data_IF_960676747181
#
_entry.id   IF_960676747181
#
_cell.length_a   1.000
_cell.length_b   1.000
_cell.length_c   1.000
_cell.angle_alpha   90.00
_cell.angle_beta   90.00
_cell.angle_gamma   90.00
#
_symmetry.space_group_name_H-M   'P 1'
#
loop_
_entity.id
_entity.type
_entity.pdbx_description
1 polymer ?
#
# COMPACT_ATOMS: atom_id res chain seq x y z
N UNK A 1 -4.19 1.75 -19.03
CA UNK A 1 -3.11 1.18 -18.56
C UNK A 1 -2.69 0.16 -17.02
N UNK A 2 -2.29 -0.95 -17.74
CA UNK A 2 -2.19 -2.05 -16.85
C UNK A 2 -1.19 -1.73 -15.93
N UNK A 3 -0.83 -1.95 -14.43
CA UNK A 3 -0.05 -1.54 -13.56
C UNK A 3 0.84 -2.52 -13.81
N UNK A 4 0.65 -3.75 -13.82
CA UNK A 4 1.28 -5.09 -14.21
C UNK A 4 2.68 -4.65 -15.09
N UNK A 5 1.77 -4.25 -16.10
CA UNK A 5 3.03 -3.61 -17.03
C UNK A 5 4.16 -2.73 -17.02
N UNK A 6 3.91 -1.78 -15.78
CA UNK A 6 4.62 -1.03 -15.81
C UNK A 6 6.38 -1.51 -15.31
N UNK A 7 6.59 -3.21 -14.25
CA UNK A 7 7.33 -3.73 -14.24
C UNK A 7 8.11 -4.60 -15.10
N UNK A 8 7.69 -4.62 -16.61
CA UNK A 8 8.08 -5.20 -17.84
C UNK A 8 9.15 -4.32 -18.07
N UNK A 9 8.55 -2.69 -17.96
CA UNK A 9 9.56 -1.69 -18.39
C UNK A 9 10.52 -0.67 -17.78
N UNK A 10 10.00 -0.44 -16.74
CA UNK A 10 11.05 -0.04 -15.06
C UNK A 10 11.11 -0.82 -14.16
N UNK A 11 12.45 -0.67 -13.73
CA UNK A 11 12.85 -1.40 -12.70
C UNK A 11 13.61 -0.40 -11.55
N UNK A 12 13.75 0.31 -10.58
CA UNK A 12 12.41 -0.05 -9.62
C UNK A 12 11.29 0.91 -10.54
N UNK A 13 10.38 0.18 -9.98
CA UNK A 13 8.70 1.33 -9.98
C UNK A 13 9.09 1.77 -8.65
N UNK A 14 8.33 3.17 -8.67
CA UNK A 14 8.28 3.92 -7.67
C UNK A 14 6.16 4.66 -7.72
N UNK A 15 5.90 4.38 -6.39
CA UNK A 15 4.64 4.47 -5.99
C UNK A 15 4.16 5.22 -4.81
N UNK A 16 3.43 5.66 -4.79
CA UNK A 16 2.70 6.43 -3.44
C UNK A 16 1.61 5.37 -3.21
N UNK A 17 0.84 6.04 -1.60
CA UNK A 17 0.03 6.09 -1.38
C UNK A 17 -0.26 7.15 -0.75
N UNK A 18 -1.63 7.87 -0.84
CA UNK A 18 -2.53 8.26 -0.07
C UNK A 18 -3.82 7.78 0.00
N UNK A 19 -4.49 8.59 1.46
CA UNK A 19 -5.72 7.83 1.28
C UNK A 19 -6.87 8.96 1.86
N UNK A 20 -7.82 8.86 1.58
CA UNK A 20 -8.87 10.03 1.69
C UNK A 20 -8.99 11.11 3.04
N UNK A 21 -9.72 11.99 3.15
CA UNK A 21 -9.40 13.07 4.29
C UNK A 21 -10.55 12.57 5.12
N UNK A 22 -10.17 12.44 6.29
CA UNK A 22 -11.71 12.46 7.34
C UNK A 22 -12.33 13.26 7.10
N UNK A 23 -13.84 12.85 7.22
CA UNK A 23 -14.90 13.76 6.73
C UNK A 23 -14.81 15.21 7.70
N UNK A 24 -14.76 15.27 8.68
CA UNK A 24 -14.14 16.45 9.71
C UNK A 24 -13.11 17.62 9.27
N UNK A 25 -11.94 17.18 8.52
CA UNK A 25 -10.61 17.33 8.07
C UNK A 25 -10.77 18.37 6.79
N UNK A 26 -11.71 19.07 6.46
CA UNK A 26 -11.49 19.91 4.93
C UNK A 26 -12.16 19.53 3.76
N UNK A 27 -12.76 18.12 3.99
CA UNK A 27 -13.23 17.79 2.73
C UNK A 27 -12.35 17.08 1.74
N UNK A 28 -12.71 17.08 0.65
CA UNK A 28 -12.27 16.41 0.01
C UNK A 28 -10.97 17.46 -0.89
N UNK A 29 -10.98 18.68 -1.01
CA UNK A 29 -10.37 19.98 -1.22
C UNK A 29 -8.75 19.86 -0.59
N UNK A 30 -8.79 18.87 0.65
CA UNK A 30 -7.54 19.18 1.38
C UNK A 30 -6.48 17.98 0.76
N UNK A 31 -7.18 16.83 -0.43
CA UNK A 31 -6.42 15.65 -1.42
C UNK A 31 -5.40 16.59 -2.33
N UNK A 32 -6.24 17.69 -3.21
CA UNK A 32 -5.79 18.91 -4.06
C UNK A 32 -4.57 19.00 -3.23
N UNK A 33 -4.14 19.73 -2.03
CA UNK A 33 -3.07 20.02 -1.66
C UNK A 33 -2.18 18.74 -1.89
N UNK A 34 -2.54 17.84 -1.23
CA UNK A 34 -1.60 16.54 -1.22
C UNK A 34 -1.07 16.04 -2.35
N UNK A 35 -2.25 16.31 -3.63
CA UNK A 35 -2.17 15.74 -4.53
C UNK A 35 -0.56 16.69 -5.49
N UNK A 36 -1.30 18.29 -5.19
CA UNK A 36 -0.24 19.09 -5.60
C UNK A 36 1.12 19.43 -5.37
N UNK A 37 1.49 18.90 -4.12
CA UNK A 37 2.86 18.83 -3.48
C UNK A 37 3.25 17.61 -4.37
N UNK A 38 2.61 16.39 -4.74
CA UNK A 38 3.42 14.84 -4.91
C UNK A 38 3.36 14.93 -6.11
N UNK A 39 2.81 15.50 -7.26
CA UNK A 39 2.57 15.26 -8.96
C UNK A 39 4.08 15.67 -9.40
N UNK A 40 4.94 16.79 -8.70
CA UNK A 40 6.16 16.75 -9.52
C UNK A 40 7.09 15.70 -8.84
N UNK A 41 7.00 14.88 -8.19
CA UNK A 41 7.58 13.74 -7.90
C UNK A 41 7.49 12.82 -9.05
N UNK A 42 6.49 12.88 -9.48
CA UNK A 42 6.46 11.48 -11.14
C UNK A 42 6.42 10.38 -10.72
N UNK A 43 5.04 9.87 -9.66
CA UNK A 43 5.53 8.53 -9.04
C UNK A 43 4.83 7.71 -10.64
N UNK A 44 5.50 6.36 -10.64
CA UNK A 44 4.96 5.27 -11.64
C UNK A 44 3.43 5.47 -11.59
N UNK A 45 2.90 5.31 -10.33
CA UNK A 45 1.35 5.51 -9.75
C UNK A 45 1.36 5.70 -8.40
N UNK A 46 -0.05 6.33 -8.23
CA UNK A 46 -0.50 6.36 -6.52
C UNK A 46 -1.85 5.64 -6.44
N UNK A 47 -1.27 4.96 -5.47
CA UNK A 47 -2.67 3.99 -4.84
C UNK A 47 -3.28 4.94 -3.62
N UNK A 48 -4.67 4.66 -3.66
CA UNK A 48 -5.72 5.92 -3.08
C UNK A 48 -6.66 4.51 -1.77
N UNK A 49 -6.33 4.77 -0.60
CA UNK A 49 -7.01 3.45 0.27
C UNK A 49 -8.25 3.87 0.57
N UNK A 50 -8.81 2.66 0.86
CA UNK A 50 -10.06 2.48 1.27
C UNK A 50 -11.07 3.50 2.19
N UNK A 51 -11.61 3.90 2.28
CA UNK A 51 -12.33 4.79 3.27
C UNK A 51 -12.19 3.90 4.46
N UNK A 52 -12.32 4.41 6.13
CA UNK A 52 -12.36 3.78 7.09
C UNK A 52 -13.31 3.54 7.52
N UNK A 53 -15.01 3.97 6.71
CA UNK A 53 -16.36 3.54 6.87
C UNK A 53 -16.89 2.41 6.58
N UNK A 54 -16.12 2.02 5.23
CA UNK A 54 -16.39 0.84 4.90
C UNK A 54 -17.83 0.46 4.15
N UNK A 55 -18.36 2.09 3.91
CA UNK A 55 -19.89 2.00 3.14
C UNK A 55 -19.88 2.60 1.83
N UNK A 56 -20.49 1.75 1.39
CA UNK A 56 -20.80 2.01 -0.09
C UNK A 56 -21.25 3.61 -0.21
N UNK A 57 -21.77 4.80 0.88
CA UNK A 57 -21.66 5.82 0.28
C UNK A 57 -20.70 6.65 0.40
N UNK A 58 -19.48 5.59 0.64
CA UNK A 58 -18.32 6.98 0.47
C UNK A 58 -17.77 6.62 -0.81
N UNK A 59 -18.03 7.44 -2.13
CA UNK A 59 -17.54 7.10 -3.15
C UNK A 59 -16.26 7.93 -3.20
N UNK A 60 -15.35 8.68 -2.21
CA UNK A 60 -13.72 9.18 -1.63
C UNK A 60 -13.07 8.56 -2.64
N UNK A 61 -12.54 6.84 -2.29
CA UNK A 61 -11.64 6.33 -3.19
C UNK A 61 -11.88 6.52 -4.82
N UNK A 62 -13.38 6.25 -5.10
CA UNK A 62 -13.33 6.25 -6.49
C UNK A 62 -12.94 7.53 -7.32
N UNK A 63 -13.38 9.14 -6.42
CA UNK A 63 -13.24 9.78 -6.74
C UNK A 63 -12.18 11.13 -6.98
N UNK A 64 -11.23 10.54 -5.65
CA UNK A 64 -9.90 10.69 -5.13
C UNK A 64 -8.99 9.84 -7.18
N UNK A 65 -9.19 9.02 -7.18
CA UNK A 65 -8.92 8.07 -8.07
C UNK A 65 -9.56 8.64 -9.80
N UNK A 66 -10.47 8.91 -9.63
CA UNK A 66 -10.74 9.92 -10.85
C UNK A 66 -10.10 11.14 -10.91
N UNK A 67 -9.26 11.63 -9.93
CA UNK A 67 -9.02 12.88 -10.33
C UNK A 67 -7.53 12.86 -10.25
N UNK A 68 -6.50 11.86 -9.83
CA UNK A 68 -5.46 11.54 -9.65
C UNK A 68 -5.12 10.96 -11.62
N UNK A 69 -6.18 9.99 -12.13
CA UNK A 69 -6.14 10.43 -13.37
C UNK A 69 -6.13 11.07 -14.70
N UNK A 70 -7.48 11.77 -14.31
CA UNK A 70 -7.84 12.47 -15.09
C UNK A 70 -7.40 14.40 -15.09
N UNK A 71 -6.87 14.70 -13.99
CA UNK A 71 -6.01 16.17 -13.40
C UNK A 71 -4.85 15.79 -13.51
N UNK A 72 -3.98 15.00 -12.88
CA UNK A 72 -2.69 14.75 -12.77
C UNK A 72 -2.18 14.11 -13.89
N UNK A 73 -3.04 13.59 -14.29
CA UNK A 73 -2.04 12.39 -15.54
C UNK A 73 -1.18 10.75 -15.20
N UNK A 74 -1.69 10.26 -13.87
CA UNK A 74 -0.92 9.74 -12.72
C UNK A 74 -1.57 8.27 -12.84
N UNK A 75 -1.33 7.01 -13.01
CA UNK A 75 -2.02 5.90 -12.89
C UNK A 75 -2.58 5.97 -11.75
N UNK A 76 -3.69 5.35 -11.40
CA UNK A 76 -4.41 5.34 -10.24
C UNK A 76 -4.83 3.73 -9.72
N UNK A 77 -4.41 3.27 -8.69
CA UNK A 77 -4.72 2.23 -8.31
C UNK A 77 -5.67 2.18 -6.78
N UNK A 78 -6.88 1.70 -6.54
CA UNK A 78 -8.41 1.92 -5.90
C UNK A 78 -7.58 0.83 -4.94
N UNK A 79 -7.94 0.98 -3.82
CA UNK A 79 -7.62 -0.12 -2.45
C UNK A 79 -9.92 -0.53 -2.63
N UNK A 80 -9.66 -1.98 -2.68
CA UNK A 80 -11.22 -2.30 -2.41
C UNK A 80 -11.06 -3.17 -1.27
N UNK A 81 -11.64 -3.35 0.09
CA UNK A 81 -12.30 -4.29 0.85
C UNK A 81 -12.94 -5.27 0.69
N UNK A 82 -13.01 -6.63 0.98
CA UNK A 82 -14.13 -7.10 1.31
C UNK A 82 -14.72 -7.65 2.57
N UNK A 83 -13.98 -7.45 3.62
CA UNK A 83 -15.10 -7.76 4.86
C UNK A 83 -16.22 -7.19 4.99
N UNK A 84 -16.64 -5.57 4.90
CA UNK A 84 -17.65 -4.61 5.15
C UNK A 84 -18.72 -4.93 4.15
N UNK A 85 -18.29 -5.37 3.14
CA UNK A 85 -19.09 -5.23 1.23
C UNK A 85 -19.24 -6.61 1.15
N UNK A 86 -21.04 -7.06 0.84
CA UNK A 86 -21.42 -8.06 -0.25
C UNK A 86 -20.44 -7.85 -1.74
N UNK A 87 -21.01 -8.94 -2.50
CA UNK A 87 -20.97 -9.42 -3.66
C UNK A 87 -21.79 -8.22 -4.65
N UNK A 88 -22.79 -7.87 -4.22
CA UNK A 88 -23.94 -6.69 -4.68
C UNK A 88 -22.61 -5.72 -4.52
N UNK A 89 -22.02 -5.25 -3.33
CA UNK A 89 -21.31 -3.99 -3.28
C UNK A 89 -20.69 -3.83 -3.79
N UNK A 90 -19.46 -4.79 -3.79
CA UNK A 90 -18.60 -4.78 -4.99
C UNK A 90 -18.67 -4.86 -6.40
N UNK A 91 -20.09 -5.54 -6.85
CA UNK A 91 -20.38 -5.11 -8.12
C UNK A 91 -20.36 -4.19 -8.57
N UNK A 92 -21.36 -2.64 -7.14
CA UNK A 92 -21.66 -1.36 -8.00
C UNK A 92 -20.65 -0.68 -7.20
N UNK A 93 -19.36 -0.86 -6.71
CA UNK A 93 -17.93 -0.26 -6.76
C UNK A 93 -17.11 -0.58 -8.16
N UNK A 94 -17.07 -1.89 -8.33
CA UNK A 94 -16.60 -2.24 -9.80
C UNK A 94 -17.15 -1.38 -10.69
N UNK A 95 -18.59 -1.71 -10.90
CA UNK A 95 -19.06 -0.27 -12.21
C UNK A 95 -18.50 0.60 -11.96
N UNK A 96 -18.79 1.90 -10.76
CA UNK A 96 -18.32 3.09 -10.67
C UNK A 96 -16.54 2.84 -10.81
N UNK A 97 -15.98 2.34 -10.59
CA UNK A 97 -14.73 2.13 -10.86
C UNK A 97 -14.52 2.74 -12.40
N UNK A 98 -14.84 1.56 -13.16
CA UNK A 98 -15.05 1.33 -14.65
C UNK A 98 -15.82 2.75 -15.26
N UNK A 99 -16.43 3.05 -14.51
CA UNK A 99 -17.17 4.24 -14.94
C UNK A 99 -16.18 5.60 -14.94
N UNK A 100 -15.30 5.51 -13.98
CA UNK A 100 -14.39 6.45 -13.62
C UNK A 100 -12.76 6.26 -14.63
N UNK A 101 -12.82 4.75 -15.09
CA UNK A 101 -12.15 4.85 -16.33
C UNK A 101 -10.98 4.19 -15.55
N UNK A 102 -10.87 3.73 -14.29
CA UNK A 102 -10.26 2.85 -13.02
C UNK A 102 -9.94 1.56 -13.10
N UNK A 103 -9.12 0.66 -13.62
CA UNK A 103 -8.92 -0.55 -13.42
C UNK A 103 -8.31 -1.42 -13.06
N UNK A 104 -7.30 -0.60 -12.47
CA UNK A 104 -6.29 -1.15 -11.10
C UNK A 104 -6.85 -0.76 -9.77
N UNK A 105 -6.73 -2.10 -9.14
CA UNK A 105 -7.63 -2.22 -8.06
C UNK A 105 -6.30 -3.44 -7.33
N UNK A 106 -6.15 -2.99 -5.75
CA UNK A 106 -5.22 -2.83 -4.78
C UNK A 106 -6.46 -3.91 -4.30
N UNK A 107 -6.58 -5.77 -4.33
CA UNK A 107 -7.66 -5.97 -3.35
C UNK A 107 -7.19 -6.77 -2.03
N UNK A 108 -7.75 -6.30 -0.93
CA UNK A 108 -7.60 -6.44 0.29
C UNK A 108 -8.98 -7.14 1.24
N UNK A 109 -8.87 -8.03 2.00
CA UNK A 109 -9.69 -8.14 3.39
C UNK A 109 -10.65 -7.08 3.66
N UNK A 110 -9.71 -6.10 4.44
CA UNK A 110 -10.14 -5.14 5.17
C UNK A 110 -9.38 -5.43 6.69
N UNK A 111 -9.54 -4.51 7.57
CA UNK A 111 -9.80 -4.74 9.27
C UNK A 111 -10.85 -4.57 9.41
N UNK A 112 -11.17 -5.65 10.60
CA UNK A 112 -12.17 -6.42 11.27
C UNK A 112 -12.57 -5.44 12.13
N UNK A 113 -13.56 -4.52 11.88
CA UNK A 113 -13.80 -3.40 13.02
C UNK A 113 -15.40 -4.06 13.85
N UNK A 114 -15.09 -3.91 15.02
CA UNK A 114 -15.90 -4.63 15.78
C UNK A 114 -17.07 -3.94 16.06
N UNK A 115 -17.33 -2.57 15.86
CA UNK A 115 -18.29 -1.97 15.66
C UNK A 115 -19.44 -2.20 14.17
N UNK A 116 -18.77 -2.92 13.32
CA UNK A 116 -19.69 -2.94 12.20
C UNK A 116 -19.54 -4.79 12.04
N UNK A 117 -20.40 -5.48 11.58
CA UNK A 117 -20.52 -6.45 11.39
C UNK A 117 -19.96 -7.19 9.95
N UNK A 118 -19.51 -8.14 10.01
CA UNK A 118 -18.71 -8.25 8.20
C UNK A 118 -20.24 -9.53 7.67
N UNK A 119 -19.81 -8.89 6.35
CA UNK A 119 -20.75 -9.32 5.60
C UNK A 119 -20.94 -10.28 5.16
N UNK A 120 -20.22 -11.20 5.43
CA UNK A 120 -19.37 -13.08 5.33
C UNK A 120 -19.77 -13.00 4.07
N UNK A 121 -19.57 -12.20 2.83
CA UNK A 121 -19.63 -12.93 1.49
C UNK A 121 -18.21 -13.37 0.72
N UNK A 122 -17.47 -12.57 1.66
CA UNK A 122 -16.08 -13.17 1.51
C UNK A 122 -15.03 -13.73 2.77
N UNK A 123 -15.05 -14.43 3.12
CA UNK A 123 -13.94 -14.89 3.70
C UNK A 123 -12.30 -14.24 4.18
N UNK A 124 -11.82 -13.87 2.80
CA UNK A 124 -10.08 -13.62 2.00
C UNK A 124 -10.09 -13.18 1.31
N UNK A 125 -8.96 -12.39 0.67
CA UNK A 125 -8.77 -11.18 -0.25
C UNK A 125 -8.50 -11.96 -1.28
N UNK A 126 -8.34 -13.90 -1.43
CA UNK A 126 -8.22 -14.55 -2.54
C UNK A 126 -9.55 -14.53 -3.29
N UNK A 127 -10.42 -15.17 -2.30
CA UNK A 127 -11.72 -14.74 -3.02
C UNK A 127 -12.35 -13.66 -3.64
N UNK A 128 -11.74 -12.81 -3.23
CA UNK A 128 -12.72 -10.93 -3.85
C UNK A 128 -11.23 -10.91 -4.82
N UNK A 129 -10.16 -11.07 -4.81
CA UNK A 129 -9.39 -11.54 -6.64
C UNK A 129 -10.12 -12.29 -7.58
N UNK A 130 -10.58 -13.25 -7.04
CA UNK A 130 -11.12 -14.26 -8.11
C UNK A 130 -12.49 -13.84 -8.41
N UNK A 131 -13.22 -13.46 -7.48
CA UNK A 131 -13.95 -12.52 -7.84
C UNK A 131 -14.39 -11.15 -8.69
N UNK A 132 -13.30 -10.15 -8.23
CA UNK A 132 -13.07 -9.33 -9.56
C UNK A 132 -12.49 -9.82 -10.72
N UNK A 133 -11.92 -10.97 -11.14
CA UNK A 133 -11.43 -11.34 -12.31
C UNK A 133 -12.76 -11.63 -12.92
N UNK A 134 -13.46 -12.38 -12.41
CA UNK A 134 -14.59 -13.05 -12.80
C UNK A 134 -15.70 -11.66 -13.60
N UNK A 135 -15.30 -10.02 -13.22
CA UNK A 135 -16.22 -9.33 -13.29
C UNK A 135 -15.44 -8.73 -14.48
N UNK A 136 -14.39 -8.72 -15.23
CA UNK A 136 -14.23 -8.18 -15.97
C UNK A 136 -12.05 -7.98 -16.58
N UNK A 137 -12.11 -7.13 -16.92
CA UNK A 137 -10.51 -6.82 -17.46
C UNK A 137 -9.63 -5.66 -16.14
N UNK A 138 -9.98 -6.02 -14.89
CA UNK A 138 -9.33 -5.43 -13.99
C UNK A 138 -7.47 -5.72 -13.89
N UNK A 139 -6.60 -4.95 -13.40
CA UNK A 139 -5.48 -5.59 -13.02
C UNK A 139 -5.69 -5.07 -11.64
N UNK A 140 -4.67 -6.62 -11.35
CA UNK A 140 -5.23 -6.84 -9.41
C UNK A 140 -3.82 -6.73 -8.84
N UNK A 141 -3.77 -6.13 -7.29
CA UNK A 141 -2.83 -6.37 -6.66
C UNK A 141 -3.18 -7.06 -5.79
N UNK A 142 -2.06 -7.62 -5.00
CA UNK A 142 -2.55 -7.93 -3.61
C UNK A 142 -1.70 -7.42 -2.18
N UNK A 143 -1.94 -7.53 -1.00
CA UNK A 143 -1.11 -6.86 -0.24
C UNK A 143 -0.66 -8.59 0.38
N UNK A 144 0.94 -8.22 0.78
CA UNK A 144 2.15 -9.55 1.50
C UNK A 144 2.87 -8.87 3.10
N UNK A 145 3.19 -9.82 3.22
CA UNK A 145 3.63 -9.25 4.69
C UNK A 145 4.99 -9.69 4.45
N UNK A 146 6.26 -9.05 5.09
CA UNK A 146 7.75 -9.73 5.21
C UNK A 146 7.88 -10.63 6.26
N UNK A 147 7.06 -10.00 7.58
CA UNK A 147 7.26 -10.81 8.54
C UNK A 147 6.05 -11.51 9.11
N UNK A 148 5.12 -12.03 8.34
CA UNK A 148 4.20 -13.03 8.66
C UNK A 148 2.81 -12.30 9.02
N UNK A 149 1.80 -12.54 8.25
CA UNK A 149 0.41 -11.95 8.55
C UNK A 149 0.26 -12.36 9.94
N UNK A 150 -0.52 -11.14 10.86
CA UNK A 150 -0.76 -11.83 12.32
C UNK A 150 -1.85 -12.23 12.37
N UNK A 151 -2.58 -12.70 11.39
CA UNK A 151 -3.46 -14.08 11.48
C UNK A 151 -3.43 -15.12 11.15
N UNK A 152 -1.91 -15.48 9.93
CA UNK A 152 -1.92 -16.58 9.89
C UNK A 152 -1.02 -17.24 11.42
N UNK A 153 -1.11 -18.95 11.12
CA UNK A 153 -0.91 -19.90 11.77
C UNK A 153 0.71 -19.90 12.04
N UNK A 154 1.31 -19.59 10.82
CA UNK A 154 2.60 -19.57 11.02
C UNK A 154 3.13 -18.85 9.38
N UNK A 155 4.47 -18.91 9.04
CA UNK A 155 5.12 -17.80 8.06
C UNK A 155 5.10 -18.97 6.70
N UNK A 156 4.46 -20.21 6.84
CA UNK A 156 4.79 -21.35 5.75
C UNK A 156 2.92 -21.41 4.97
N UNK A 157 2.53 -20.86 6.31
CA UNK A 157 0.85 -21.04 5.44
C UNK A 157 0.41 -19.30 5.18
N UNK A 158 1.13 -18.73 5.66
CA UNK A 158 0.93 -16.94 5.16
C UNK A 158 2.02 -17.19 3.44
N UNK A 159 3.06 -18.08 3.52
CA UNK A 159 3.40 -17.97 2.17
C UNK A 159 2.64 -18.82 1.08
N UNK A 160 1.68 -19.52 1.57
CA UNK A 160 0.74 -20.14 0.92
C UNK A 160 -0.77 -20.25 0.19
N UNK A 161 -0.82 -18.82 1.46
CA UNK A 161 -1.84 -18.11 1.12
C UNK A 161 -1.99 -16.82 0.14
N UNK A 162 -0.39 -16.58 0.23
CA UNK A 162 0.02 -15.37 -0.76
C UNK A 162 -0.09 -16.16 -2.24
N UNK A 163 0.26 -17.44 -2.49
CA UNK A 163 0.41 -18.30 -3.35
C UNK A 163 -1.33 -18.56 -3.94
N UNK A 164 -1.64 -18.80 -3.17
CA UNK A 164 -2.94 -18.83 -3.66
C UNK A 164 -3.76 -17.61 -4.52
N UNK A 165 -3.59 -17.07 -3.60
CA UNK A 165 -4.17 -14.90 -3.60
C UNK A 165 -3.38 -14.81 -5.20
N UNK A 166 -2.23 -15.05 -5.80
CA UNK A 166 -1.54 -15.31 -6.57
C UNK A 166 -2.10 -15.62 -8.17
N UNK A 167 -2.52 -17.00 -7.50
CA UNK A 167 -3.16 -18.31 -8.19
C UNK A 167 -4.44 -17.79 -8.95
N UNK A 168 -5.27 -17.28 -7.79
CA UNK A 168 -6.53 -16.53 -8.22
C UNK A 168 -6.24 -15.10 -9.04
N UNK A 169 -5.27 -14.72 -9.47
CA UNK A 169 -5.20 -13.67 -10.54
C UNK A 169 -4.38 -12.34 -9.81
N UNK A 170 -3.82 -12.36 -8.92
CA UNK A 170 -3.51 -10.88 -8.87
C UNK A 170 -1.52 -11.06 -9.24
N UNK A 171 -1.59 -9.72 -9.67
CA UNK A 171 -0.72 -9.87 -11.06
C UNK A 171 0.50 -8.72 -10.36
N UNK A 172 0.52 -8.62 -9.22
CA UNK A 172 1.43 -7.48 -8.66
C UNK A 172 1.01 -7.72 -6.92
N UNK A 173 2.15 -7.73 -6.19
CA UNK A 173 2.26 -7.53 -4.46
C UNK A 173 2.86 -6.08 -3.82
N UNK A 174 1.99 -5.79 -2.97
CA UNK A 174 2.91 -4.32 -2.37
C UNK A 174 2.93 -4.69 -1.19
N UNK A 175 3.73 -4.87 -0.40
CA UNK A 175 4.45 -5.00 0.80
C UNK A 175 3.49 -4.83 2.39
N UNK A 176 3.68 -4.85 3.54
CA UNK A 176 3.05 -4.39 4.59
C UNK A 176 4.35 -3.57 4.53
N UNK A 177 4.29 -2.62 5.53
CA UNK A 177 5.29 -2.04 6.38
C UNK A 177 6.28 -3.10 7.11
N UNK A 178 7.73 -2.82 7.09
CA UNK A 178 8.28 -3.14 7.44
C UNK A 178 9.59 -2.20 8.12
N UNK A 179 10.71 -2.92 8.98
CA UNK A 179 11.59 -1.56 9.76
C UNK A 179 13.46 -2.26 9.09
N UNK A 180 13.40 -3.90 8.76
CA UNK A 180 14.35 -4.16 8.84
C UNK A 180 14.35 -5.38 7.16
N UNK A 181 15.12 -4.81 6.25
CA UNK A 181 15.69 -5.10 4.94
C UNK A 181 15.45 -6.31 4.66
N UNK A 182 16.59 -6.80 5.74
CA UNK A 182 16.71 -8.40 5.90
C UNK A 182 15.23 -9.28 6.02
N UNK A 183 14.23 -8.79 6.85
CA UNK A 183 12.82 -9.67 6.94
C UNK A 183 11.91 -9.70 5.29
N UNK A 184 12.33 -8.24 4.54
CA UNK A 184 11.96 -8.31 3.20
C UNK A 184 12.96 -9.12 2.55
N UNK A 185 13.80 -9.56 2.40
CA UNK A 185 14.60 -10.48 1.90
C UNK A 185 14.21 -11.52 1.76
N UNK A 186 14.69 -12.28 3.37
CA UNK A 186 14.14 -13.39 3.47
C UNK A 186 12.76 -13.81 2.46
N UNK A 187 11.24 -12.99 2.98
CA UNK A 187 10.42 -12.93 2.59
C UNK A 187 10.08 -13.36 1.14
N UNK A 188 10.68 -12.59 0.64
CA UNK A 188 10.68 -12.59 -1.16
C UNK A 188 11.69 -13.82 -1.45
N UNK A 189 12.57 -14.46 -0.73
CA UNK A 189 13.06 -15.86 -1.36
C UNK A 189 12.18 -16.76 -0.87
N UNK A 190 11.54 -16.87 0.32
CA UNK A 190 10.75 -17.91 0.47
C UNK A 190 9.36 -17.84 -0.62
N UNK A 191 8.79 -16.79 -0.90
CA UNK A 191 7.91 -16.32 -2.29
C UNK A 191 8.47 -16.74 -3.51
N UNK A 192 9.13 -16.60 -3.73
CA UNK A 192 10.11 -17.28 -5.56
C UNK A 192 9.80 -18.99 -5.23
N UNK A 193 10.45 -19.45 -4.08
CA UNK A 193 10.70 -21.11 -3.66
C UNK A 193 9.35 -21.55 -3.81
N UNK A 194 8.08 -20.88 -3.47
CA UNK A 194 6.69 -20.83 -3.41
C UNK A 194 5.87 -21.26 -5.15
N UNK A 195 6.99 -20.58 -6.08
CA UNK A 195 6.40 -20.18 -7.00
C UNK A 195 5.58 -18.92 -7.62
N UNK A 196 5.82 -18.09 -6.48
CA UNK A 196 5.74 -16.79 -6.68
C UNK A 196 6.26 -15.78 -7.40
N UNK A 197 5.78 -15.35 -9.11
CA UNK A 197 6.69 -15.04 -9.54
C UNK A 197 6.21 -13.75 -10.05
N UNK A 198 4.92 -13.32 -9.74
CA UNK A 198 4.90 -11.35 -9.79
C UNK A 198 5.84 -10.64 -9.02
N UNK A 199 5.47 -9.50 -9.12
CA UNK A 199 6.61 -8.48 -8.78
C UNK A 199 5.98 -8.48 -7.37
N UNK A 200 6.93 -7.61 -6.63
CA UNK A 200 6.92 -7.67 -5.19
C UNK A 200 7.23 -6.30 -5.37
N UNK A 201 6.28 -5.09 -4.32
CA UNK A 201 6.90 -3.82 -4.11
C UNK A 201 7.65 -3.92 -2.76
N UNK A 202 8.42 -3.02 -2.13
CA UNK A 202 8.28 -3.07 -0.85
C UNK A 202 7.94 -1.72 -0.12
N UNK A 203 6.71 -1.60 0.63
CA UNK A 203 6.26 -1.35 1.16
C UNK A 203 6.71 0.31 1.80
N UNK A 204 7.29 0.96 2.54
CA UNK A 204 8.43 1.81 2.61
C UNK A 204 7.35 3.54 4.00
N UNK A 205 7.30 3.15 5.05
CA UNK A 205 6.75 4.31 6.17
C UNK A 205 7.74 4.56 6.63
N UNK A 206 7.74 6.01 6.66
CA UNK A 206 9.12 7.00 7.09
C UNK A 206 8.31 7.35 8.37
N UNK A 207 9.46 6.94 9.21
CA UNK A 207 8.73 7.36 10.62
C UNK A 207 8.97 9.11 11.55
N UNK A 208 7.78 9.37 11.66
CA UNK A 208 7.53 10.82 11.98
C UNK A 208 7.22 11.08 13.36
N UNK A 209 6.75 9.77 14.13
CA UNK A 209 5.91 9.82 15.63
C UNK A 209 5.97 8.39 15.98
N UNK A 210 6.43 8.42 17.33
CA UNK A 210 6.72 7.38 18.38
C UNK A 210 5.73 6.63 18.48
N UNK A 211 4.42 7.36 18.73
CA UNK A 211 3.16 6.37 19.07
C UNK A 211 2.64 5.62 18.30
N UNK A 212 2.54 6.41 17.06
CA UNK A 212 2.26 5.97 15.61
C UNK A 212 2.65 4.84 15.58
N UNK A 213 4.08 4.80 15.22
CA UNK A 213 4.86 3.93 14.88
C UNK A 213 4.89 2.52 15.41
N UNK A 214 4.62 2.88 16.90
CA UNK A 214 4.50 1.63 17.79
C UNK A 214 3.64 0.82 17.42
N UNK A 215 2.02 1.67 17.38
CA UNK A 215 0.91 1.43 17.41
C UNK A 215 0.80 0.72 15.79
N UNK A 216 1.51 1.47 14.66
CA UNK A 216 1.12 0.97 13.38
C UNK A 216 2.03 -0.68 13.27
N UNK A 217 3.36 -0.63 13.67
CA UNK A 217 3.99 -2.03 13.81
C UNK A 217 3.41 -2.85 14.55
N UNK A 218 2.69 -2.64 15.88
CA UNK A 218 2.09 -4.10 16.52
C UNK A 218 0.43 -4.55 15.49
N UNK A 219 0.11 -3.47 14.91
CA UNK A 219 -1.00 -3.79 14.16
C UNK A 219 -0.89 -4.53 12.55
N UNK A 220 0.42 -4.43 12.18
CA UNK A 220 1.11 -4.74 11.41
C UNK A 220 1.82 -5.82 11.45
N UNK A 221 1.98 -6.41 12.56
CA UNK A 221 2.73 -7.41 12.99
C UNK A 221 4.31 -7.48 12.47
N UNK A 222 4.49 -5.82 12.08
CA UNK A 222 5.95 -5.67 12.19
C UNK A 222 7.05 -5.79 13.88
N UNK A 223 8.21 -5.72 12.97
CA UNK A 223 8.98 -5.75 14.26
C UNK A 223 10.02 -4.28 14.04
N UNK A 224 10.19 -3.74 15.25
CA UNK A 224 10.94 -2.58 15.76
C UNK A 224 12.55 -2.90 16.33
N UNK A 225 13.26 -2.76 14.96
CA UNK A 225 15.05 -2.98 15.21
C UNK A 225 15.49 -2.53 16.02
N UNK A 226 16.95 -2.58 16.55
CA UNK A 226 17.14 -1.65 17.50
C UNK A 226 17.84 -0.41 17.31
N UNK A 227 18.37 -0.15 15.73
CA UNK A 227 18.59 0.88 15.39
C UNK A 227 17.38 2.20 15.50
N UNK A 228 16.35 1.84 15.01
CA UNK A 228 15.28 2.02 14.71
C UNK A 228 14.40 2.26 16.49
N UNK A 229 14.74 1.23 17.26
CA UNK A 229 14.45 1.64 19.25
C UNK A 229 14.82 3.06 19.58
N UNK A 230 16.54 2.52 19.45
CA UNK A 230 17.52 4.01 19.68
C UNK A 230 16.99 5.24 19.22
N UNK A 231 16.32 5.49 18.11
CA UNK A 231 16.10 6.39 17.12
C UNK A 231 14.75 7.21 17.95
N UNK A 232 14.11 6.24 18.14
CA UNK A 232 12.65 6.71 18.47
C UNK A 232 12.90 7.15 20.31
N UNK A 233 13.45 6.74 21.01
CA UNK A 233 14.12 6.65 22.33
C UNK A 233 14.87 8.03 22.93
N UNK A 234 15.72 8.19 21.58
CA UNK A 234 16.63 9.56 21.35
C UNK A 234 16.04 10.49 21.31
N UNK A 235 15.17 10.69 20.51
CA UNK A 235 14.31 11.68 19.85
C UNK A 235 12.67 11.98 20.40
N UNK A 236 12.21 11.61 21.36
CA UNK A 236 11.25 11.29 21.73
C UNK A 236 10.45 12.66 21.99
N UNK A 237 11.21 13.51 22.14
CA UNK A 237 10.68 14.65 22.84
C UNK A 237 11.55 15.91 21.66
N UNK A 238 11.67 15.41 20.71
CA UNK A 238 11.75 16.58 19.78
C UNK A 238 11.32 15.99 18.32
N UNK A 239 10.00 16.42 18.28
CA UNK A 239 9.38 15.79 17.07
C UNK A 239 10.10 16.11 15.60
N UNK A 240 10.76 17.66 15.79
CA UNK A 240 11.22 17.33 14.51
C UNK A 240 12.77 16.85 14.10
N UNK A 241 13.50 16.45 15.12
CA UNK A 241 14.62 15.86 15.17
C UNK A 241 14.22 14.50 14.60
N UNK A 242 13.24 13.90 15.45
CA UNK A 242 12.72 12.53 15.13
C UNK A 242 12.26 12.34 13.66
N UNK A 243 11.50 13.32 12.90
CA UNK A 243 11.47 13.72 11.72
C UNK A 243 12.22 13.43 10.65
N UNK A 244 12.88 14.40 10.90
CA UNK A 244 14.09 14.14 10.42
C UNK A 244 15.44 12.97 10.11
N UNK A 245 15.28 12.06 11.47
CA UNK A 245 15.81 10.94 11.10
C UNK A 245 15.49 10.35 11.12
N UNK A 246 13.95 9.57 10.56
CA UNK A 246 13.26 8.98 10.66
C UNK A 246 12.66 9.15 8.65
N UNK A 247 13.18 10.37 8.57
CA UNK A 247 13.40 10.41 6.91
C UNK A 247 15.06 9.75 6.57
N UNK A 248 15.76 9.69 7.07
CA UNK A 248 16.90 9.49 6.88
C UNK A 248 16.86 8.03 7.24
N UNK A 249 16.59 7.47 7.83
CA UNK A 249 16.32 5.87 8.42
C UNK A 249 15.82 5.59 6.55
N UNK A 250 14.33 5.85 6.27
CA UNK A 250 13.72 5.82 4.93
C UNK A 250 14.65 5.52 3.81
N UNK A 251 15.31 6.55 3.76
CA UNK A 251 16.74 6.98 2.50
C UNK A 251 16.84 6.03 2.74
N UNK A 252 17.64 5.31 3.30
CA UNK A 252 18.71 4.28 3.67
C UNK A 252 18.03 2.99 3.49
N UNK A 253 17.07 2.56 3.98
CA UNK A 253 16.19 1.57 3.76
C UNK A 253 16.01 1.45 2.17
N UNK A 254 15.47 2.48 1.53
CA UNK A 254 15.38 2.67 0.10
C UNK A 254 16.52 2.03 -0.76
N UNK A 255 17.59 2.82 -0.49
CA UNK A 255 19.03 2.91 -1.04
C UNK A 255 19.27 1.20 -0.82
N UNK A 256 19.63 0.38 0.15
CA UNK A 256 19.66 -0.74 0.37
C UNK A 256 18.95 -1.50 -0.54
N UNK A 257 17.09 -1.43 -0.71
CA UNK A 257 16.19 -2.07 -1.49
C UNK A 257 16.74 -1.82 -2.98
N UNK A 258 17.14 -0.51 -3.20
CA UNK A 258 17.27 -0.71 -4.68
C UNK A 258 18.35 -1.32 -5.33
N UNK A 259 19.45 -0.82 -4.47
CA UNK A 259 21.44 -2.35 -4.72
C UNK A 259 21.23 -3.54 -4.71
N UNK A 260 19.84 -3.92 -3.76
CA UNK A 260 19.90 -5.45 -3.86
C UNK A 260 18.13 -5.58 -5.04
N UNK A 261 17.63 -4.87 -5.55
CA UNK A 261 17.42 -5.00 -7.04
C UNK A 261 15.89 -5.65 -6.39
N UNK A 262 14.95 -4.63 -5.81
CA UNK A 262 13.82 -4.27 -5.74
C UNK A 262 12.97 -4.16 -6.92
N UNK A 263 11.67 -4.67 -7.08
CA UNK A 263 10.98 -4.91 -8.24
C UNK A 263 10.39 -3.05 -8.35
N UNK A 264 9.88 -2.65 -6.92
CA UNK A 264 9.74 -1.02 -6.69
C UNK A 264 9.88 -0.70 -5.09
N UNK A 265 9.66 0.30 -4.91
CA UNK A 265 9.51 0.73 -3.84
C UNK A 265 8.02 1.73 -3.57
N UNK A 266 7.15 1.62 -2.88
CA UNK A 266 5.92 2.03 -2.34
C UNK A 266 5.88 2.85 -0.84
N UNK A 267 5.57 4.45 -1.42
CA UNK A 267 5.88 4.69 -0.18
C UNK A 267 4.40 5.15 0.53
N UNK A 268 4.56 4.83 1.68
CA UNK A 268 3.16 5.24 2.63
C UNK A 268 3.59 6.79 2.79
N UNK A 269 2.63 7.78 2.33
CA UNK A 269 3.11 9.44 2.74
C UNK A 269 2.39 10.33 3.85
N UNK A 270 1.67 9.22 4.50
CA UNK A 270 0.90 9.72 5.51
C UNK A 270 -0.03 10.87 4.95
N UNK A 271 -0.21 11.52 3.61
CA UNK A 271 -0.64 12.24 3.20
C UNK A 271 -0.24 13.68 3.74
N UNK A 272 1.63 13.83 3.59
CA UNK A 272 2.73 14.24 4.09
C UNK A 272 3.32 14.44 3.04
N UNK A 273 3.35 15.51 1.46
CA UNK A 273 3.93 15.40 0.18
C UNK A 273 5.42 15.84 0.70
N UNK A 274 5.99 16.72 2.02
CA UNK A 274 7.33 17.36 2.41
C UNK A 274 7.84 16.42 2.68
N UNK A 275 7.57 14.88 3.51
CA UNK A 275 8.00 14.15 3.89
C UNK A 275 8.95 13.21 2.38
N UNK A 276 7.74 13.01 1.45
CA UNK A 276 8.12 12.55 0.40
C UNK A 276 8.89 13.01 -0.67
N UNK A 277 8.74 14.45 -0.78
CA UNK A 277 9.82 15.02 -1.69
C UNK A 277 10.99 15.21 -0.51
N UNK A 278 11.53 15.06 0.68
CA UNK A 278 12.60 14.53 0.62
C UNK A 278 13.62 13.66 0.54
N UNK A 279 12.36 12.55 0.50
CA UNK A 279 12.55 11.08 0.24
C UNK A 279 13.10 10.68 -0.94
N UNK A 280 12.50 11.44 -1.93
CA UNK A 280 12.75 11.11 -3.38
C UNK A 280 13.63 12.43 -3.63
N UNK A 281 13.76 13.33 -3.32
CA UNK A 281 15.31 14.02 -3.71
C UNK A 281 16.41 13.69 -3.11
N UNK A 282 16.62 12.72 -2.32
CA UNK A 282 17.65 12.00 -2.04
C UNK A 282 18.09 10.59 -2.99
N UNK A 283 16.73 10.24 -3.76
CA UNK A 283 17.24 9.31 -4.37
C UNK A 283 16.95 9.16 -5.99
N UNK A 284 16.46 10.70 -6.20
CA UNK A 284 16.36 11.33 -7.49
C UNK A 284 17.65 10.20 -8.48
N UNK A 285 18.53 9.76 -8.21
CA UNK A 285 19.29 9.85 -9.41
C UNK A 285 19.93 8.36 -9.23
N UNK A 286 18.64 7.77 -8.74
CA UNK A 286 18.61 6.06 -8.49
C UNK A 286 17.74 5.04 -9.21
N UNK A 287 16.61 6.12 -9.71
CA UNK A 287 15.01 6.15 -10.02
C UNK A 287 15.41 6.02 -11.58
#
# INVERSE_FOLDING_TARGET
MKMSKLFEVKKPVFSLEVFPPKKNAGGIETIYETLDGLKDLKPDFISVTYGAGGNLADNSTCDICSIIKNKYNILPIAHLTCVNNSKSDIDVILENLKEAGVSNILALRGDINPDIPPKNDFAHADELVAYIKSKGEFDISGACYPETHPDSEDTVSDILNLKNKVDCGAEHLISQLFFNNEDFYSFREKARLAGIKVPIEAGIMPVTNKSQVLRMATMCGASIPRKMSRLLNRFENNPKALEDAGIAYAIDQIIDLIANGVDGIHLYTMNKPYIAQRIFAAIESMR
#
